data_IF_642220954183
#
_entry.id   IF_642220954183
#
_cell.length_a   1.000
_cell.length_b   1.000
_cell.length_c   1.000
_cell.angle_alpha   90.00
_cell.angle_beta   90.00
_cell.angle_gamma   90.00
#
_symmetry.space_group_name_H-M   'P 1'
#
loop_
_entity.id
_entity.type
_entity.pdbx_description
1 polymer ?
#
# COMPACT_ATOMS: atom_id res chain seq x y z
N UNK A 1 -10.84 12.83 5.16
CA UNK A 1 -12.04 13.96 4.46
C UNK A 1 -12.46 14.69 5.06
N UNK A 2 -13.25 15.58 5.37
CA UNK A 2 -14.30 16.65 6.04
C UNK A 2 -15.25 16.00 6.50
N UNK A 3 -15.80 16.41 7.50
CA UNK A 3 -17.22 15.63 7.63
C UNK A 3 -18.56 17.11 7.22
N UNK A 4 -19.35 16.67 6.42
CA UNK A 4 -20.49 18.05 6.71
C UNK A 4 -21.27 18.26 7.24
N UNK A 5 -21.61 19.36 8.15
CA UNK A 5 -22.35 19.98 8.98
C UNK A 5 -23.32 20.88 8.12
N UNK A 6 -24.66 20.77 8.43
CA UNK A 6 -25.71 21.15 8.01
C UNK A 6 -26.36 22.26 9.48
N UNK A 7 -26.72 23.41 9.69
CA UNK A 7 -27.26 24.13 10.68
C UNK A 7 -26.96 23.54 12.30
N UNK A 8 -25.34 23.37 12.15
CA UNK A 8 -24.83 22.76 13.58
C UNK A 8 -25.11 21.03 13.55
N UNK A 9 -26.07 20.60 12.50
CA UNK A 9 -26.10 19.17 12.44
C UNK A 9 -24.95 18.30 11.90
N UNK A 10 -24.29 17.07 11.79
CA UNK A 10 -23.81 16.10 11.46
C UNK A 10 -24.44 15.70 9.94
N UNK A 11 -24.18 16.03 8.68
CA UNK A 11 -24.93 15.67 7.83
C UNK A 11 -24.93 14.11 7.44
N UNK A 12 -26.17 13.52 7.05
CA UNK A 12 -26.13 12.04 6.61
C UNK A 12 -26.40 11.23 5.64
N UNK A 13 -25.52 10.96 5.15
CA UNK A 13 -26.01 9.81 4.10
C UNK A 13 -27.76 9.10 3.75
N UNK A 14 -28.29 8.63 2.90
CA UNK A 14 -29.47 8.15 3.07
C UNK A 14 -29.15 6.43 3.94
N UNK A 15 -27.53 6.43 3.55
CA UNK A 15 -26.97 4.99 4.49
C UNK A 15 -27.04 5.24 5.81
N UNK A 16 -27.05 6.36 6.23
CA UNK A 16 -27.06 6.88 7.89
C UNK A 16 -25.59 6.97 7.85
N UNK A 17 -24.24 6.91 6.89
CA UNK A 17 -23.19 7.36 7.06
C UNK A 17 -22.74 8.60 7.17
N UNK A 18 -22.26 9.15 7.59
CA UNK A 18 -21.76 10.60 7.67
C UNK A 18 -21.16 11.30 6.24
N UNK A 19 -21.55 12.07 5.99
CA UNK A 19 -21.60 12.64 4.27
C UNK A 19 -19.76 13.01 4.97
N UNK A 20 -18.95 12.97 4.05
CA UNK A 20 -17.66 13.11 3.79
C UNK A 20 -17.12 13.55 2.58
N UNK A 21 -16.04 14.78 2.50
CA UNK A 21 -15.72 15.16 1.25
C UNK A 21 -14.11 15.30 1.22
N UNK A 22 -13.91 15.05 0.27
CA UNK A 22 -12.35 15.57 0.36
C UNK A 22 -12.22 17.22 0.08
N UNK A 23 -11.28 18.40 0.53
CA UNK A 23 -11.53 19.36 -0.05
C UNK A 23 -9.73 19.38 -0.77
N UNK A 24 -9.83 20.36 -1.82
CA UNK A 24 -8.94 20.73 -2.19
C UNK A 24 -8.42 22.26 -2.64
N UNK A 25 -7.78 22.88 -2.00
CA UNK A 25 -6.92 24.07 -1.76
C UNK A 25 -5.64 24.35 -1.92
N UNK A 26 -5.16 25.51 -2.09
CA UNK A 26 -4.02 25.80 -2.01
C UNK A 26 -3.24 25.94 -1.11
N UNK A 27 -1.82 25.07 -0.80
CA UNK A 27 -1.14 24.10 0.05
C UNK A 27 -0.78 25.30 1.10
N UNK A 28 -0.93 26.68 0.41
CA UNK A 28 -0.68 28.18 1.49
C UNK A 28 -1.43 27.84 2.99
N UNK A 29 -2.33 27.55 2.43
CA UNK A 29 -3.79 27.64 3.24
C UNK A 29 -3.79 26.83 4.82
N UNK A 30 -2.83 25.62 4.15
CA UNK A 30 -2.61 24.80 5.55
C UNK A 30 -1.07 25.04 6.07
N UNK A 31 -1.38 24.82 7.69
CA UNK A 31 -0.34 24.41 8.11
C UNK A 31 0.14 22.37 8.02
N UNK A 32 1.33 22.41 7.97
CA UNK A 32 1.97 21.29 8.48
C UNK A 32 2.83 21.61 9.43
N UNK A 33 2.35 19.95 10.31
CA UNK A 33 3.12 20.01 11.82
C UNK A 33 3.68 19.03 11.86
N UNK A 34 4.70 19.48 12.62
CA UNK A 34 6.12 18.64 12.51
C UNK A 34 5.53 17.45 13.50
N UNK A 35 5.01 15.94 13.03
CA UNK A 35 4.57 15.03 13.97
C UNK A 35 4.87 13.71 12.92
N UNK A 36 6.12 13.83 12.41
CA UNK A 36 5.87 12.25 11.63
C UNK A 36 7.10 11.86 12.63
N UNK A 37 7.51 11.78 14.04
CA UNK A 37 8.53 10.97 14.33
C UNK A 37 8.17 9.71 14.40
N UNK A 38 8.44 8.50 13.32
CA UNK A 38 7.92 7.24 12.87
C UNK A 38 9.38 6.22 12.51
N UNK A 39 9.15 5.14 12.73
CA UNK A 39 10.97 4.21 12.72
C UNK A 39 10.85 4.11 11.45
N UNK A 40 9.70 3.91 10.24
CA UNK A 40 10.13 3.67 9.05
C UNK A 40 8.76 4.47 8.04
N UNK A 41 9.67 4.56 6.80
CA UNK A 41 8.94 5.55 6.04
C UNK A 41 9.24 7.46 6.60
N UNK A 42 10.19 7.42 7.11
CA UNK A 42 10.99 8.45 7.29
C UNK A 42 11.43 9.94 6.36
N UNK A 43 11.28 9.30 5.34
CA UNK A 43 11.08 10.40 4.31
C UNK A 43 9.91 10.76 3.67
N UNK A 44 8.75 9.89 3.94
CA UNK A 44 7.47 10.86 3.18
C UNK A 44 6.70 12.08 3.91
N UNK A 45 7.03 12.27 4.96
CA UNK A 45 6.95 13.71 5.70
C UNK A 45 5.27 13.37 5.90
N UNK A 46 4.71 12.83 6.37
CA UNK A 46 3.50 12.33 6.28
C UNK A 46 2.76 12.57 7.91
N UNK A 47 3.07 14.08 8.25
CA UNK A 47 2.62 14.69 9.69
C UNK A 47 1.10 15.52 9.47
N UNK A 48 0.71 15.71 10.49
CA UNK A 48 -0.64 16.12 10.27
C UNK A 48 -0.91 17.53 9.54
N UNK A 49 -2.19 17.77 8.92
CA UNK A 49 -2.64 19.01 8.38
C UNK A 49 -3.27 19.79 9.30
N UNK A 50 -3.33 21.08 9.74
CA UNK A 50 -4.75 21.79 10.16
C UNK A 50 -4.40 22.81 8.99
N UNK A 51 -5.65 23.38 9.30
CA UNK A 51 -6.55 24.60 8.31
C UNK A 51 -7.26 25.32 8.87
N UNK A 52 -7.47 26.31 8.76
CA UNK A 52 -8.92 27.28 10.04
C UNK A 52 -9.73 27.83 9.08
N UNK A 53 -10.81 27.92 8.87
CA UNK A 53 -11.63 28.77 8.47
C UNK A 53 -11.08 29.11 7.06
N UNK A 54 -10.86 28.08 6.41
CA UNK A 54 -10.98 28.94 5.28
C UNK A 54 -12.10 28.02 4.09
N UNK A 55 -12.01 28.98 2.68
CA UNK A 55 -13.53 29.06 1.87
C UNK A 55 -13.13 28.41 1.06
N UNK A 56 -13.75 27.21 0.99
CA UNK A 56 -13.50 25.98 -0.32
C UNK A 56 -14.32 26.03 -1.11
N UNK A 57 -14.58 26.41 -2.66
CA UNK A 57 -15.50 26.26 -3.34
C UNK A 57 -15.90 24.96 -3.79
N UNK A 58 -17.47 24.24 -3.79
CA UNK A 58 -17.97 23.31 -4.18
C UNK A 58 -17.02 22.94 -5.11
N UNK A 59 -16.92 23.29 -6.57
CA UNK A 59 -16.08 22.98 -7.73
C UNK A 59 -14.72 22.53 -7.14
N UNK A 60 -14.30 22.30 -6.04
CA UNK A 60 -13.28 21.73 -5.47
C UNK A 60 -13.18 20.89 -4.49
N UNK A 61 -14.62 20.29 -4.43
CA UNK A 61 -14.37 19.31 -3.35
C UNK A 61 -15.07 17.89 -3.86
N UNK A 62 -14.45 17.27 -3.44
CA UNK A 62 -15.58 15.73 -4.02
C UNK A 62 -15.61 14.73 -3.38
N UNK A 63 -16.84 13.79 -2.85
CA UNK A 63 -17.12 12.38 -2.46
C UNK A 63 -16.84 11.04 -3.15
N UNK A 64 -16.02 10.56 -2.41
CA UNK A 64 -15.81 9.43 -2.91
C UNK A 64 -16.91 8.20 -2.77
N UNK A 65 -18.10 8.92 -2.61
CA UNK A 65 -19.08 7.78 -1.94
C UNK A 65 -20.01 8.47 -2.99
N UNK A 66 -20.49 9.56 -3.27
CA UNK A 66 -21.75 10.09 -3.68
C UNK A 66 -21.39 10.47 -5.01
N UNK A 67 -20.06 11.49 -5.69
CA UNK A 67 -19.37 11.80 -6.66
C UNK A 67 -18.94 10.55 -7.55
N UNK A 68 -19.08 11.02 -8.94
CA UNK A 68 -18.98 9.98 -9.73
C UNK A 68 -17.62 10.72 -10.47
N UNK A 69 -16.86 10.00 -11.36
CA UNK A 69 -15.73 10.32 -11.93
C UNK A 69 -16.40 11.21 -13.13
N UNK A 70 -16.09 12.33 -13.57
CA UNK A 70 -16.49 13.00 -14.96
C UNK A 70 -15.58 12.58 -16.26
N UNK A 71 -14.80 11.77 -16.13
CA UNK A 71 -13.86 11.19 -17.24
C UNK A 71 -14.49 9.90 -17.52
N UNK A 72 -14.35 9.15 -18.57
CA UNK A 72 -15.09 7.92 -18.88
C UNK A 72 -14.03 7.26 -19.44
N UNK A 73 -12.61 7.85 -19.20
CA UNK A 73 -11.58 6.74 -19.77
C UNK A 73 -11.21 5.58 -18.41
N UNK A 74 -11.05 4.23 -19.05
CA UNK A 74 -10.74 2.96 -18.24
C UNK A 74 -10.25 3.12 -16.82
N UNK A 75 -9.21 3.96 -16.81
CA UNK A 75 -8.75 4.29 -15.58
C UNK A 75 -9.22 4.68 -14.47
N UNK A 76 -10.54 5.54 -14.60
CA UNK A 76 -11.92 6.39 -13.92
C UNK A 76 -12.92 5.04 -13.88
N UNK A 77 -12.91 4.14 -13.98
CA UNK A 77 -13.62 3.30 -13.97
C UNK A 77 -13.20 2.25 -12.88
N UNK A 78 -11.83 2.48 -12.23
CA UNK A 78 -11.45 1.95 -10.70
C UNK A 78 -11.57 2.56 -9.61
N UNK A 79 -12.10 1.55 -8.49
CA UNK A 79 -12.27 2.05 -7.44
C UNK A 79 -11.23 3.03 -6.52
N UNK A 80 -11.34 3.73 -6.27
CA UNK A 80 -10.44 4.84 -5.45
C UNK A 80 -9.35 4.33 -4.48
N UNK A 81 -10.00 3.13 -3.45
CA UNK A 81 -9.67 2.35 -2.92
C UNK A 81 -8.34 1.79 -3.19
N UNK A 82 -8.99 0.53 -4.45
CA UNK A 82 -8.57 0.07 -5.27
C UNK A 82 -7.06 0.55 -6.29
N UNK A 83 -6.86 1.61 -6.39
CA UNK A 83 -5.88 2.51 -7.21
C UNK A 83 -4.66 3.23 -6.28
N UNK A 84 -5.36 3.73 -4.54
CA UNK A 84 -4.61 3.43 -3.15
C UNK A 84 -4.01 2.56 -3.09
N UNK A 85 -4.30 1.32 -2.83
CA UNK A 85 -3.95 0.04 -2.23
C UNK A 85 -2.90 -0.36 -4.02
N UNK A 86 -3.10 -0.47 -4.72
CA UNK A 86 -1.75 -0.19 -6.27
C UNK A 86 -0.69 0.66 -5.97
N UNK A 87 -1.21 1.58 -5.66
CA UNK A 87 0.49 2.57 -5.00
C UNK A 87 1.05 2.27 -3.82
N UNK A 88 0.50 1.81 -2.81
CA UNK A 88 1.11 1.21 -1.55
C UNK A 88 1.79 0.29 -1.68
N UNK A 89 0.98 -1.27 -2.37
CA UNK A 89 1.83 -1.97 -2.79
C UNK A 89 2.79 -2.10 -4.02
N UNK A 90 3.12 -1.14 -4.66
CA UNK A 90 4.10 -0.73 -5.86
C UNK A 90 5.34 -0.61 -4.90
N UNK A 91 4.95 0.17 -3.97
CA UNK A 91 5.92 0.70 -3.12
C UNK A 91 6.85 -0.32 -2.35
N UNK A 92 5.99 -1.09 -1.99
CA UNK A 92 6.30 -2.19 -0.70
C UNK A 92 6.95 -3.42 -2.08
N UNK A 93 6.30 -3.60 -2.85
CA UNK A 93 7.30 -4.44 -4.32
C UNK A 93 8.82 -3.67 -4.57
N UNK A 94 8.69 -2.61 -4.70
CA UNK A 94 9.82 -2.10 -4.90
C UNK A 94 11.30 -1.98 -3.89
N UNK A 95 10.31 -1.81 -2.68
CA UNK A 95 11.38 -1.60 -0.96
C UNK A 95 11.88 -3.35 -1.47
N UNK A 96 11.15 -4.38 -1.41
CA UNK A 96 11.77 -5.88 -1.32
C UNK A 96 12.42 -6.40 -2.26
N UNK A 97 12.50 -5.60 -3.57
CA UNK A 97 13.35 -5.53 -4.21
C UNK A 97 14.93 -5.14 -4.14
N UNK A 98 14.88 -4.04 -3.75
CA UNK A 98 15.61 -3.52 -3.47
C UNK A 98 16.16 -3.98 -1.90
N UNK A 99 15.74 -4.19 -0.97
CA UNK A 99 16.25 -5.61 -0.26
C UNK A 99 17.18 -6.47 -0.58
N UNK A 100 16.21 -7.26 -1.31
CA UNK A 100 17.51 -8.29 -2.28
C UNK A 100 18.69 -7.88 -2.88
N UNK A 101 18.31 -6.55 -3.23
CA UNK A 101 19.87 -6.55 -3.87
C UNK A 101 20.89 -5.91 -3.26
N UNK A 102 20.27 -5.10 -2.43
CA UNK A 102 21.01 -5.08 -1.09
C UNK A 102 21.86 -6.34 -0.37
N UNK A 103 20.99 -7.25 0.00
CA UNK A 103 21.27 -8.21 0.38
C UNK A 103 22.55 -8.84 -0.25
N UNK A 104 22.07 -9.04 -1.66
CA UNK A 104 22.54 -9.74 -2.46
C UNK A 104 24.62 -9.25 -2.27
N UNK A 105 24.44 -7.63 -2.70
CA UNK A 105 25.58 -6.86 -2.73
C UNK A 105 26.35 -7.40 -1.22
N UNK A 106 25.88 -7.30 -0.04
CA UNK A 106 26.17 -7.50 1.36
C UNK A 106 27.05 -9.04 1.48
N UNK A 107 25.94 -10.14 0.76
CA UNK A 107 26.49 -11.21 1.00
C UNK A 107 27.82 -11.59 0.18
N UNK A 108 27.97 -10.96 -1.27
CA UNK A 108 28.83 -11.15 -1.49
C UNK A 108 30.10 -10.58 -0.85
N UNK A 109 30.45 -9.56 -0.53
CA UNK A 109 31.43 -9.28 0.01
C UNK A 109 31.82 -9.28 1.71
N UNK A 110 30.71 -9.68 2.21
CA UNK A 110 30.40 -9.83 4.08
C UNK A 110 31.36 -11.45 4.42
N UNK A 111 32.47 -11.65 4.85
CA UNK A 111 32.55 -12.77 5.21
C UNK A 111 32.51 -12.61 6.99
N UNK A 112 32.15 -13.47 7.97
CA UNK A 112 31.50 -13.65 9.24
C UNK A 112 33.00 -14.16 9.47
N UNK A 113 32.92 -13.69 10.87
CA UNK A 113 34.50 -13.55 11.98
C UNK A 113 34.97 -15.21 12.04
N UNK A 114 36.17 -15.27 11.72
CA UNK A 114 36.66 -16.80 11.57
C UNK A 114 36.07 -17.83 10.36
N UNK A 115 35.58 -16.87 8.90
CA UNK A 115 35.26 -17.85 7.86
C UNK A 115 36.18 -17.36 6.88
N UNK A 116 36.50 -17.98 5.88
CA UNK A 116 37.07 -17.72 4.54
C UNK A 116 36.21 -17.40 3.52
N UNK A 117 35.15 -18.07 3.89
CA UNK A 117 33.84 -17.46 2.76
C UNK A 117 32.95 -16.36 2.96
N UNK A 118 32.12 -16.05 2.04
CA UNK A 118 31.66 -14.81 1.61
C UNK A 118 30.18 -15.32 2.71
N UNK A 119 29.40 -14.59 2.85
CA UNK A 119 27.93 -14.87 2.92
C UNK A 119 27.36 -15.87 1.80
N UNK A 120 27.63 -15.65 0.75
CA UNK A 120 27.00 -15.71 -0.72
C UNK A 120 27.49 -17.51 -0.74
N UNK A 121 28.77 -17.67 -0.15
CA UNK A 121 29.55 -19.40 -0.33
C UNK A 121 28.88 -19.90 0.69
N UNK A 122 27.74 -19.64 1.05
CA UNK A 122 26.81 -20.96 2.30
C UNK A 122 25.69 -21.37 1.58
N UNK A 123 25.86 -22.53 1.95
CA UNK A 123 24.39 -23.31 1.42
C UNK A 123 23.19 -23.26 1.76
N UNK A 124 22.95 -22.51 3.06
CA UNK A 124 21.87 -21.98 3.56
C UNK A 124 21.44 -20.47 3.33
N UNK A 125 22.54 -19.77 3.45
CA UNK A 125 22.65 -18.05 2.84
C UNK A 125 21.82 -18.50 0.93
N UNK A 126 22.39 -19.57 0.92
CA UNK A 126 21.85 -19.54 -0.88
C UNK A 126 20.83 -20.11 -0.90
N UNK A 127 20.01 -20.92 -0.27
CA UNK A 127 18.68 -21.54 -0.09
C UNK A 127 17.63 -20.38 0.52
N UNK A 128 17.91 -19.47 1.72
CA UNK A 128 17.07 -18.79 2.08
C UNK A 128 16.54 -17.40 0.60
N UNK A 129 18.26 -17.04 0.24
CA UNK A 129 17.76 -16.10 -0.96
C UNK A 129 17.25 -16.38 -2.00
N UNK A 130 16.90 -17.68 -2.62
CA UNK A 130 16.84 -18.14 -3.39
C UNK A 130 14.77 -18.28 -3.19
N UNK A 131 14.50 -18.75 -1.47
CA UNK A 131 13.41 -18.56 -1.23
C UNK A 131 12.78 -17.65 -1.78
N UNK A 132 13.59 -16.52 -0.83
CA UNK A 132 12.77 -15.04 -0.61
C UNK A 132 13.11 -14.47 -2.03
N UNK A 133 14.12 -14.72 -3.41
CA UNK A 133 13.51 -14.07 -4.67
C UNK A 133 12.39 -14.80 -5.31
N UNK A 134 12.13 -16.05 -5.02
CA UNK A 134 10.84 -17.12 -5.48
C UNK A 134 9.74 -16.18 -4.85
N UNK A 135 9.69 -15.78 -3.65
CA UNK A 135 8.31 -15.46 -2.82
C UNK A 135 8.23 -13.78 -3.83
N UNK A 136 9.20 -13.23 -3.74
CA UNK A 136 8.84 -11.88 -4.37
C UNK A 136 8.38 -12.07 -6.02
N UNK A 137 9.00 -13.02 -6.67
CA UNK A 137 8.83 -13.29 -8.03
C UNK A 137 7.46 -13.34 -8.19
N UNK A 138 6.63 -14.56 -7.26
CA UNK A 138 5.33 -15.22 -6.98
C UNK A 138 4.43 -13.58 -6.12
N UNK A 139 4.90 -13.11 -5.59
CA UNK A 139 3.81 -12.13 -5.21
C UNK A 139 3.81 -11.14 -6.16
N UNK A 140 4.79 -10.76 -6.97
CA UNK A 140 4.56 -9.97 -7.95
C UNK A 140 3.92 -10.47 -9.29
N UNK A 141 4.40 -11.32 -9.65
CA UNK A 141 3.35 -12.50 -10.33
C UNK A 141 1.89 -11.98 -10.11
N UNK A 142 1.11 -12.59 -9.25
CA UNK A 142 0.18 -12.40 -8.84
C UNK A 142 -0.49 -11.17 -8.60
N UNK A 143 0.43 -9.99 -7.91
CA UNK A 143 -0.40 -8.69 -8.37
C UNK A 143 -0.50 -7.70 -9.95
N UNK A 144 0.45 -8.26 -10.79
CA UNK A 144 0.55 -7.68 -11.93
C UNK A 144 -1.01 -8.63 -13.01
N UNK A 145 -1.20 -9.78 -12.45
CA UNK A 145 -1.80 -10.47 -12.99
C UNK A 145 -3.47 -10.04 -12.89
N UNK A 146 -3.48 -9.67 -11.75
CA UNK A 146 -4.68 -9.47 -10.95
C UNK A 146 -4.91 -8.08 -11.74
N UNK A 147 -3.87 -7.06 -11.84
CA UNK A 147 -3.89 -6.14 -12.45
C UNK A 147 -4.25 -5.78 -13.47
N UNK A 148 -3.97 -6.74 -14.53
CA UNK A 148 -3.82 -6.53 -15.88
C UNK A 148 -5.44 -7.34 -15.94
N UNK A 149 -5.46 -8.32 -15.28
CA UNK A 149 -7.47 -8.69 -15.66
C UNK A 149 -7.95 -7.81 -15.07
N UNK A 150 -8.13 -6.83 -13.92
CA UNK A 150 -9.34 -5.94 -13.69
C UNK A 150 -8.96 -4.58 -14.64
N UNK A 151 -7.55 -4.49 -15.16
CA UNK A 151 -7.53 -3.65 -16.69
C UNK A 151 -8.48 -3.94 -17.81
N UNK A 152 -8.43 -4.83 -17.99
CA UNK A 152 -9.46 -5.56 -18.92
C UNK A 152 -10.86 -5.74 -19.29
N UNK A 153 -10.83 -6.01 -17.81
CA UNK A 153 -12.82 -5.58 -17.53
C UNK A 153 -12.52 -4.06 -17.47
N UNK A 154 -11.72 -3.15 -16.80
CA UNK A 154 -12.32 -1.46 -17.28
C UNK A 154 -11.96 -0.88 -18.30
N UNK A 155 -11.52 -1.79 -19.36
CA UNK A 155 -11.46 -1.56 -21.09
C UNK A 155 -12.98 -2.27 -21.35
N UNK A 156 -13.84 -2.81 -21.05
CA UNK A 156 -14.96 -3.34 -21.25
C UNK A 156 -15.95 -3.19 -20.61
N UNK A 157 -15.70 -2.60 -19.65
CA UNK A 157 -17.04 -1.64 -18.71
C UNK A 157 -18.04 -0.30 -19.72
N UNK A 158 -19.30 -0.50 -19.57
CA UNK A 158 -20.24 0.48 -20.07
C UNK A 158 -20.11 2.00 -18.81
N UNK A 159 -20.18 2.83 -19.65
CA UNK A 159 -20.30 4.07 -19.05
C UNK A 159 -21.10 4.04 -17.85
N UNK A 160 -20.81 4.30 -17.02
CA UNK A 160 -21.93 3.92 -15.60
C UNK A 160 -22.15 2.75 -14.62
N UNK A 161 -21.95 2.15 -15.72
CA UNK A 161 -20.83 0.61 -14.68
C UNK A 161 -19.62 0.53 -14.57
N UNK A 162 -19.51 0.18 -13.05
CA UNK A 162 -18.20 -0.04 -12.14
C UNK A 162 -17.79 -1.27 -12.53
N UNK A 163 -16.20 -1.35 -11.94
CA UNK A 163 -16.04 -2.98 -12.11
C UNK A 163 -16.41 -3.99 -10.82
N UNK A 164 -16.83 -4.92 -10.94
CA UNK A 164 -17.47 -6.13 -10.43
C UNK A 164 -16.73 -6.30 -9.13
N UNK A 165 -17.25 -6.28 -7.82
CA UNK A 165 -16.98 -6.38 -6.64
C UNK A 165 -15.61 -7.72 -5.99
N UNK A 166 -15.90 -8.73 -6.90
CA UNK A 166 -15.10 -9.61 -6.99
C UNK A 166 -13.61 -9.71 -7.75
N UNK A 167 -13.75 -8.15 -9.00
CA UNK A 167 -12.94 -7.93 -9.21
C UNK A 167 -11.99 -7.08 -7.97
N UNK A 168 -12.53 -5.99 -7.88
CA UNK A 168 -11.85 -5.32 -6.85
C UNK A 168 -11.21 -6.06 -5.39
N UNK A 169 -11.88 -6.88 -4.98
CA UNK A 169 -11.44 -7.60 -3.89
C UNK A 169 -10.30 -8.78 -4.19
N UNK A 170 -10.21 -8.99 -5.71
CA UNK A 170 -8.98 -10.00 -5.96
C UNK A 170 -7.68 -8.68 -6.22
N UNK A 171 -8.02 -7.77 -6.74
CA UNK A 171 -6.97 -6.38 -7.01
C UNK A 171 -6.00 -5.88 -5.37
N UNK A 172 -7.21 -6.24 -4.21
CA UNK A 172 -7.12 -5.80 -3.00
C UNK A 172 -6.20 -7.19 -2.07
N UNK A 173 -6.68 -8.24 -2.67
CA UNK A 173 -6.13 -8.74 -1.66
C UNK A 173 -4.95 -9.84 -2.35
N UNK A 174 -4.64 -9.10 -3.99
CA UNK A 174 -3.20 -9.19 -4.33
C UNK A 174 -2.09 -8.14 -3.82
N UNK A 175 -2.89 -6.65 -3.46
CA UNK A 175 -1.80 -5.54 -3.55
C UNK A 175 -1.87 -6.17 -1.45
N UNK A 176 -2.31 -6.76 -0.76
CA UNK A 176 -2.14 -6.50 0.73
C UNK A 176 -0.99 -7.94 0.66
N UNK A 177 -1.51 -9.02 -0.10
CA UNK A 177 -0.10 -10.29 -0.70
C UNK A 177 1.52 -9.58 -0.67
N UNK A 178 0.98 -8.72 -1.70
CA UNK A 178 2.78 -7.94 -2.25
C UNK A 178 3.09 -6.95 -1.02
N UNK A 179 2.44 -6.61 0.04
CA UNK A 179 2.83 -5.96 1.02
C UNK A 179 3.33 -6.91 1.97
N UNK A 180 2.67 -7.62 2.02
CA UNK A 180 3.06 -8.71 3.43
C UNK A 180 4.51 -9.08 3.19
N UNK A 181 4.01 -10.30 2.06
CA UNK A 181 5.07 -10.72 1.32
C UNK A 181 6.41 -10.01 1.38
N UNK A 182 6.38 -8.68 0.87
CA UNK A 182 7.63 -7.60 1.29
C UNK A 182 8.11 -7.68 2.48
N UNK A 183 7.04 -7.54 3.56
CA UNK A 183 7.81 -7.20 4.82
C UNK A 183 8.70 -8.57 5.13
N UNK A 184 7.94 -9.65 4.89
CA UNK A 184 8.60 -10.87 4.97
C UNK A 184 9.72 -11.26 4.49
N UNK A 185 10.04 -10.67 3.64
CA UNK A 185 11.17 -11.01 2.72
C UNK A 185 12.19 -9.67 3.30
N UNK A 186 12.37 -8.08 3.64
CA UNK A 186 12.57 -7.75 4.14
C UNK A 186 13.38 -8.11 5.65
N UNK A 187 12.58 -8.66 6.47
CA UNK A 187 12.48 -9.18 8.03
C UNK A 187 13.74 -10.12 7.83
N UNK A 188 13.43 -11.56 6.80
CA UNK A 188 14.15 -12.52 6.33
C UNK A 188 15.38 -11.83 5.86
N UNK A 189 16.40 -11.28 5.05
CA UNK A 189 16.93 -10.54 4.20
C UNK A 189 17.85 -9.46 5.55
N UNK A 190 17.24 -8.74 6.38
CA UNK A 190 17.65 -8.43 7.69
C UNK A 190 18.72 -9.32 8.38
N UNK A 191 17.84 -10.41 8.84
CA UNK A 191 18.02 -11.41 9.45
C UNK A 191 19.64 -11.92 9.28
N UNK A 192 19.44 -12.19 7.86
CA UNK A 192 20.56 -12.81 7.44
C UNK A 192 21.59 -12.20 7.19
N UNK A 193 21.88 -10.43 7.11
CA UNK A 193 22.40 -9.88 7.08
C UNK A 193 23.26 -9.59 8.86
N UNK A 194 22.94 -10.38 9.65
CA UNK A 194 23.34 -10.39 11.07
C UNK A 194 23.66 -8.80 11.20
N UNK A 195 24.43 -8.75 11.86
CA UNK A 195 25.39 -7.18 13.09
C UNK A 195 25.45 -6.12 11.92
N UNK A 196 26.36 -6.72 10.49
CA UNK A 196 26.37 -5.46 9.41
C UNK A 196 24.64 -5.04 9.28
N UNK A 197 23.62 -5.66 9.17
CA UNK A 197 22.11 -4.78 9.08
C UNK A 197 22.18 -3.69 10.24
N UNK A 198 22.98 -3.89 11.30
CA UNK A 198 22.30 -3.11 12.47
C UNK A 198 22.50 -1.38 12.46
N UNK A 199 23.62 -1.32 11.50
CA UNK A 199 24.15 -0.14 11.33
C UNK A 199 23.24 1.01 10.27
N UNK A 200 23.04 2.26 10.77
CA UNK A 200 22.68 2.95 10.34
C UNK A 200 22.93 3.39 8.48
N UNK A 201 24.06 2.92 8.45
CA UNK A 201 24.72 2.74 6.92
C UNK A 201 24.47 1.45 6.32
N UNK A 202 23.44 0.83 6.80
CA UNK A 202 23.10 -0.85 6.06
C UNK A 202 21.99 -0.44 5.67
N UNK A 203 21.30 -0.60 3.96
CA UNK A 203 20.35 -0.38 3.51
C UNK A 203 18.74 -1.53 4.02
N UNK A 204 19.81 -2.91 4.44
CA UNK A 204 18.41 -3.54 4.98
C UNK A 204 17.72 -3.23 5.79
N UNK A 205 18.57 -2.54 7.31
CA UNK A 205 17.43 -2.35 8.35
C UNK A 205 16.70 -0.79 7.53
N UNK A 206 16.65 0.28 7.10
CA UNK A 206 15.72 0.90 6.52
C UNK A 206 14.88 0.65 5.64
N UNK A 207 15.61 -0.26 4.71
CA UNK A 207 14.53 -1.38 3.99
C UNK A 207 13.17 -2.29 5.01
N UNK A 208 14.28 -2.69 5.89
CA UNK A 208 13.02 -3.59 6.78
C UNK A 208 12.21 -2.62 7.47
N UNK A 209 12.82 -1.17 8.33
CA UNK A 209 11.71 -0.31 8.85
C UNK A 209 10.38 0.03 7.88
N UNK A 210 10.84 0.47 6.74
CA UNK A 210 9.94 1.23 5.93
C UNK A 210 9.09 -0.08 5.39
N UNK A 211 9.15 -1.26 5.35
CA UNK A 211 8.41 -2.36 4.79
C UNK A 211 7.34 -2.65 5.71
N UNK A 212 7.79 -2.44 7.45
CA UNK A 212 7.25 -3.03 8.39
C UNK A 212 5.76 -1.45 8.37
N UNK A 213 6.39 -0.24 8.07
CA UNK A 213 5.38 0.71 8.42
C UNK A 213 4.41 0.76 7.21
N UNK A 214 4.85 0.30 5.97
CA UNK A 214 3.96 0.02 5.19
C UNK A 214 2.60 -0.55 5.88
N UNK A 215 2.76 -2.05 6.23
CA UNK A 215 1.77 -2.72 6.53
C UNK A 215 1.10 -2.16 7.30
N UNK A 216 0.96 -1.15 8.43
CA UNK A 216 -0.01 -0.37 8.73
C UNK A 216 -0.90 0.54 8.18
N UNK A 217 -0.68 0.87 6.70
CA UNK A 217 -1.96 1.58 6.01
C UNK A 217 -2.80 1.14 5.96
N UNK A 218 -4.47 1.31 6.21
CA UNK A 218 -5.19 0.50 6.39
C UNK A 218 -6.15 -0.01 5.14
N UNK A 219 -5.62 0.44 4.28
CA UNK A 219 -5.44 -0.31 2.50
C UNK A 219 -5.00 -1.72 2.51
N UNK A 220 -3.54 -1.88 3.61
CA UNK A 220 -2.85 -3.26 3.45
C UNK A 220 -3.04 -3.96 4.84
N UNK A 221 -3.66 -3.73 5.48
CA UNK A 221 -4.18 -4.06 6.92
C UNK A 221 -4.63 -5.35 6.92
N UNK A 222 -4.62 -6.01 7.78
CA UNK A 222 -4.86 -7.57 7.74
C UNK A 222 -6.74 -7.47 7.90
N UNK A 223 -7.31 -6.74 8.44
CA UNK A 223 -8.97 -6.27 7.86
C UNK A 223 -9.14 -6.83 6.42
N UNK A 224 -8.45 -6.45 5.11
CA UNK A 224 -8.34 -6.33 4.00
C UNK A 224 -8.50 -8.34 3.50
N UNK A 225 -7.95 -9.16 4.62
CA UNK A 225 -8.04 -10.44 4.08
C UNK A 225 -9.65 -11.24 4.53
N UNK A 226 -9.86 -10.45 5.59
CA UNK A 226 -11.51 -10.99 6.19
C UNK A 226 -12.48 -10.42 4.89
N UNK A 227 -12.34 -8.97 4.13
CA UNK A 227 -13.15 -8.66 3.51
C UNK A 227 -13.23 -9.09 2.47
N UNK A 228 -12.30 -9.79 2.07
CA UNK A 228 -11.99 -10.34 0.62
C UNK A 228 -11.87 -12.22 0.81
N UNK A 229 -11.91 -12.54 2.09
CA UNK A 229 -12.50 -13.92 2.31
C UNK A 229 -13.97 -14.20 2.71
N UNK A 230 -14.64 -13.15 3.11
CA UNK A 230 -16.23 -13.25 2.95
C UNK A 230 -16.50 -13.30 1.66
N UNK A 231 -16.14 -12.61 0.51
CA UNK A 231 -16.52 -12.64 -0.70
C UNK A 231 -16.43 -13.64 -1.37
N UNK A 232 -15.21 -14.24 -1.19
CA UNK A 232 -14.61 -15.77 -1.73
C UNK A 232 -15.31 -17.15 -0.53
N UNK A 233 -16.23 -16.98 0.14
CA UNK A 233 -17.33 -17.89 0.48
C UNK A 233 -18.42 -17.30 0.38
N UNK A 234 -18.57 -16.33 -0.19
CA UNK A 234 -20.26 -15.93 -1.07
C UNK A 234 -21.24 -15.42 -0.07
N UNK A 235 -20.41 -14.54 1.23
CA UNK A 235 -21.27 -13.66 2.03
C UNK A 235 -21.28 -12.79 1.38
N UNK A 236 -22.71 -12.35 2.10
CA UNK A 236 -22.81 -10.76 1.88
C UNK A 236 -22.08 -9.80 2.49
N UNK A 237 -21.19 -8.50 1.85
CA UNK A 237 -20.38 -8.46 1.63
C UNK A 237 -20.72 -6.84 1.94
N UNK A 238 -20.19 -5.28 2.32
CA UNK A 238 -20.70 -4.10 1.95
C UNK A 238 -19.24 -3.99 1.02
N UNK A 239 -19.36 -3.77 -0.33
CA UNK A 239 -18.72 -3.53 -1.63
C UNK A 239 -18.07 -2.07 -1.22
N UNK A 240 -18.39 -1.40 -1.20
CA UNK A 240 -17.84 0.25 -0.07
C UNK A 240 -16.55 -0.06 -0.43
N UNK A 241 -16.42 -0.53 0.56
CA UNK A 241 -14.42 -0.38 1.05
C UNK A 241 -13.39 -1.50 0.25
N UNK A 242 -14.27 -2.54 -0.81
CA UNK A 242 -13.72 -3.20 -1.88
C UNK A 242 -13.10 -2.25 -3.07
#
# INVERSE_FOLDING_TARGET
GCMVFEDGELKRLPSGAPDQRMMVFPASEATLHDTWHVMGLKGTGSGDLSVDNIFVPAARSVSLITDVPRETGPLYTFPAFGLLSLGVSAVAMGNARASLDAFKDLASAKKSQGSRKTLAERQTIQASFAEAEAQWRAARAYMMAELDETWAVALGVKPGEGIPVERRAALRMACTHMTRTGADICRTLYDLGGGASLFESSDLQRRFRDAHAMTQHIVTAPATWELTGRLLLDLPTDGGMV
#
